data_IF_727585761199
#
_entry.id   IF_727585761199
#
_cell.length_a   1.000
_cell.length_b   1.000
_cell.length_c   1.000
_cell.angle_alpha   90.00
_cell.angle_beta   90.00
_cell.angle_gamma   90.00
#
_symmetry.space_group_name_H-M   'P 1'
#
loop_
_entity.id
_entity.type
_entity.pdbx_description
1 polymer ?
#
# COMPACT_ATOMS: atom_id res chain seq x y z
N UNK A 1 33.25 -13.68 -5.74
CA UNK A 1 31.75 -13.25 -6.52
C UNK A 1 31.59 -13.95 -7.49
N UNK A 2 30.36 -14.98 -7.39
CA UNK A 2 29.59 -15.58 -8.00
C UNK A 2 28.53 -15.40 -8.10
N UNK A 3 27.26 -14.78 -8.91
CA UNK A 3 25.80 -14.40 -9.32
C UNK A 3 25.35 -15.71 -9.28
N UNK A 4 24.39 -15.89 -7.97
CA UNK A 4 23.53 -16.98 -7.63
C UNK A 4 22.34 -16.71 -8.60
N UNK A 5 21.65 -17.85 -9.30
CA UNK A 5 20.81 -17.27 -10.84
C UNK A 5 19.82 -17.10 -9.62
N UNK A 6 18.66 -16.28 -9.63
CA UNK A 6 17.40 -16.61 -8.90
C UNK A 6 16.38 -16.80 -10.24
N UNK A 7 16.57 -18.18 -10.77
CA UNK A 7 14.92 -18.80 -11.33
C UNK A 7 13.84 -18.98 -10.45
N UNK A 8 13.16 -18.34 -10.58
CA UNK A 8 11.64 -18.60 -9.89
C UNK A 8 10.98 -17.65 -10.07
N UNK A 9 9.76 -17.52 -10.57
CA UNK A 9 8.25 -16.92 -10.52
C UNK A 9 8.00 -16.88 -9.18
N UNK A 10 8.28 -16.32 -8.06
CA UNK A 10 7.57 -16.08 -7.21
C UNK A 10 7.39 -14.52 -7.30
N UNK A 11 5.95 -14.48 -7.84
CA UNK A 11 5.05 -13.57 -7.18
C UNK A 11 4.50 -13.61 -5.65
N UNK A 12 5.17 -13.71 -4.95
CA UNK A 12 5.46 -13.50 -3.49
C UNK A 12 4.04 -12.03 -3.35
N UNK A 13 3.24 -11.94 -3.58
CA UNK A 13 2.14 -11.47 -3.03
C UNK A 13 2.16 -11.56 -1.19
N UNK A 14 3.08 -10.90 -0.90
CA UNK A 14 3.42 -10.22 0.61
C UNK A 14 1.60 -10.00 1.24
N UNK A 15 1.14 -11.09 1.45
CA UNK A 15 -0.11 -10.91 2.61
C UNK A 15 0.46 -10.25 3.74
N UNK A 16 0.12 -9.50 3.90
CA UNK A 16 -0.24 -9.20 5.31
C UNK A 16 -0.85 -9.67 6.11
N UNK A 17 -0.90 -10.38 7.44
CA UNK A 17 -1.90 -10.95 8.36
C UNK A 17 -2.46 -10.06 8.84
N UNK A 18 -3.42 -10.57 9.28
CA UNK A 18 -4.88 -9.45 9.78
C UNK A 18 -4.64 -8.67 10.57
N UNK A 19 -3.64 -9.22 11.71
CA UNK A 19 -3.11 -8.07 12.39
C UNK A 19 -1.78 -7.29 12.21
N UNK A 20 -1.17 -7.28 11.34
CA UNK A 20 -0.64 -6.13 10.32
C UNK A 20 -1.23 -5.62 9.69
N UNK A 21 -2.10 -6.03 8.89
CA UNK A 21 -3.23 -5.30 8.13
C UNK A 21 -4.08 -4.10 8.77
N UNK A 22 -5.00 -4.70 9.92
CA UNK A 22 -4.88 -3.84 11.27
C UNK A 22 -4.20 -2.64 11.61
N UNK A 23 -2.83 -2.67 11.78
CA UNK A 23 -1.49 -1.68 11.91
C UNK A 23 -1.61 -0.78 10.79
N UNK A 24 -1.62 -1.79 9.29
CA UNK A 24 -1.27 -0.13 8.20
C UNK A 24 -2.41 0.15 8.15
N UNK A 25 -3.56 -0.12 8.44
CA UNK A 25 -5.00 1.02 8.11
C UNK A 25 -4.80 2.09 9.46
N UNK A 26 -4.62 1.61 10.51
CA UNK A 26 -4.58 2.29 11.52
C UNK A 26 -3.55 3.74 11.43
N UNK A 27 -2.26 3.38 10.47
CA UNK A 27 -1.20 3.72 10.60
C UNK A 27 -1.66 4.83 9.26
N UNK A 28 -2.46 4.25 7.89
CA UNK A 28 -3.01 5.48 7.10
C UNK A 28 -3.93 6.31 7.54
N UNK A 29 -4.63 5.75 7.84
CA UNK A 29 -5.90 6.54 9.22
C UNK A 29 -5.35 8.16 9.79
N UNK A 30 -4.03 7.97 10.11
CA UNK A 30 -3.71 9.43 10.75
C UNK A 30 -2.84 9.63 10.03
N UNK A 31 -2.39 8.96 8.94
CA UNK A 31 -1.62 10.32 8.02
C UNK A 31 -2.46 11.45 7.67
N UNK A 32 -1.86 12.70 7.01
CA UNK A 32 -2.12 14.07 6.30
C UNK A 32 -2.79 13.67 4.62
N UNK A 33 -3.28 14.38 4.55
CA UNK A 33 -4.17 14.21 2.98
C UNK A 33 -2.65 14.00 2.10
N UNK A 34 -2.16 14.80 1.88
CA UNK A 34 -0.65 14.93 1.43
C UNK A 34 0.18 13.25 1.11
N UNK A 35 -0.08 12.57 2.89
CA UNK A 35 0.72 11.64 2.69
C UNK A 35 -0.10 10.39 1.96
N UNK A 36 -1.52 10.70 2.03
CA UNK A 36 -2.76 10.06 1.71
C UNK A 36 -2.52 9.85 0.30
N UNK A 37 -2.61 10.71 -0.69
CA UNK A 37 -2.26 11.34 -1.80
C UNK A 37 -1.15 10.57 -2.44
N UNK A 38 -0.33 10.55 -1.77
CA UNK A 38 1.47 10.24 -2.01
C UNK A 38 1.97 8.88 -2.21
N UNK A 39 0.73 8.07 -0.89
CA UNK A 39 0.82 6.59 -1.30
C UNK A 39 -0.02 5.79 -2.07
N UNK A 40 -1.02 6.25 -2.65
CA UNK A 40 -2.01 6.40 -3.46
C UNK A 40 -1.23 5.76 -5.36
N UNK A 41 -0.52 7.33 -5.58
CA UNK A 41 0.28 7.59 -6.75
C UNK A 41 1.53 6.39 -6.51
N UNK A 42 1.93 6.61 -5.17
CA UNK A 42 3.10 5.54 -5.13
C UNK A 42 3.08 4.27 -5.62
N UNK A 43 1.74 4.00 -5.19
CA UNK A 43 1.59 2.23 -5.60
C UNK A 43 0.62 2.34 -6.86
N UNK A 44 0.84 2.81 -7.79
CA UNK A 44 -0.01 3.51 -9.24
C UNK A 44 -1.33 3.03 -8.88
N UNK A 45 -1.91 3.27 -8.05
CA UNK A 45 -3.31 2.43 -7.67
C UNK A 45 -3.74 1.68 -7.19
N UNK A 46 -2.88 0.70 -7.36
CA UNK A 46 -3.04 -0.73 -7.41
C UNK A 46 -2.65 -0.87 -5.76
N UNK A 47 -3.53 -2.28 -5.25
CA UNK A 47 -2.75 -3.09 -4.66
C UNK A 47 -3.75 -2.51 -3.07
N UNK A 48 -3.38 -3.27 -1.95
CA UNK A 48 -4.24 -3.31 -0.72
C UNK A 48 -4.01 -1.87 -0.11
N UNK A 49 -2.92 -1.50 -0.36
CA UNK A 49 -2.33 -0.07 0.40
C UNK A 49 -3.06 0.86 -0.27
N UNK A 50 -3.04 0.85 -1.62
CA UNK A 50 -3.81 1.93 -2.64
C UNK A 50 -5.20 2.23 -2.62
N UNK A 51 -5.91 0.83 -2.43
CA UNK A 51 -7.09 0.44 -1.81
C UNK A 51 -7.54 1.54 -0.66
N UNK A 52 -6.53 1.47 0.43
CA UNK A 52 -7.15 2.01 1.59
C UNK A 52 -6.93 3.32 1.80
N UNK A 53 -5.91 3.52 0.73
CA UNK A 53 -5.82 4.97 0.46
C UNK A 53 -6.47 5.51 -0.69
N UNK A 54 -7.14 5.07 -1.40
CA UNK A 54 -8.34 5.81 -2.09
C UNK A 54 -9.47 5.77 -1.17
N UNK A 55 -10.00 4.78 -0.20
CA UNK A 55 -10.92 5.02 0.56
C UNK A 55 -10.64 5.77 1.97
N UNK A 56 -9.46 6.08 2.13
CA UNK A 56 -9.13 7.91 2.56
C UNK A 56 -9.43 9.06 2.08
N UNK A 57 -8.75 9.11 0.85
CA UNK A 57 -9.35 10.23 0.18
C UNK A 57 -10.88 10.44 0.02
N UNK A 58 -11.49 9.79 -0.56
CA UNK A 58 -12.91 9.42 -0.64
C UNK A 58 -13.74 10.28 0.49
N UNK A 59 -13.43 9.54 1.68
CA UNK A 59 -13.85 9.74 3.10
C UNK A 59 -13.53 11.40 3.20
N UNK A 60 -12.50 11.66 2.66
CA UNK A 60 -11.79 13.57 2.70
C UNK A 60 -12.00 14.20 1.76
N UNK A 61 -12.85 13.78 0.46
CA UNK A 61 -13.11 14.40 -0.19
C UNK A 61 -12.38 15.40 -0.97
N UNK A 62 -10.99 14.58 -1.16
CA UNK A 62 -9.79 15.07 -1.85
C UNK A 62 -9.36 14.53 -3.08
N UNK A 63 -9.44 15.74 -3.85
CA UNK A 63 -9.35 15.56 -5.37
C UNK A 63 -8.02 14.79 -5.90
N UNK A 64 -8.73 13.50 -6.52
CA UNK A 64 -7.17 12.50 -7.04
C UNK A 64 -6.58 12.80 -8.47
#
# INVERSE_FOLDING_TARGET
>A
MRPIAVSGKESTTVALDVANWSAVQAMVERLDDRAVIAIYELAEGAGPVADLAAAQMEKRNLDY
#
